data_IF_668256693364
#
_entry.id   IF_668256693364
#
_cell.length_a   1.000
_cell.length_b   1.000
_cell.length_c   1.000
_cell.angle_alpha   90.00
_cell.angle_beta   90.00
_cell.angle_gamma   90.00
#
_symmetry.space_group_name_H-M   'P 1'
#
loop_
_entity.id
_entity.type
_entity.pdbx_description
1 polymer ?
#
# COMPACT_ATOMS: atom_id res chain seq x y z
N UNK A 1 -23.62 -8.93 -47.62
CA UNK A 1 -23.49 -9.27 -46.41
C UNK A 1 -22.55 -9.15 -45.14
N UNK A 2 -23.03 -9.12 -44.45
CA UNK A 2 -21.49 -8.50 -43.32
C UNK A 2 -20.85 -9.92 -42.94
N UNK A 3 -19.19 -10.19 -43.30
CA UNK A 3 -18.11 -9.87 -42.42
C UNK A 3 -17.94 -10.69 -41.08
N UNK A 4 -17.28 -11.69 -41.06
CA UNK A 4 -17.02 -12.39 -39.98
C UNK A 4 -16.65 -11.28 -38.82
N UNK A 5 -17.28 -11.00 -37.65
CA UNK A 5 -16.67 -10.42 -36.59
C UNK A 5 -15.21 -10.37 -35.80
N UNK A 6 -14.52 -9.88 -36.47
CA UNK A 6 -12.95 -10.05 -35.48
C UNK A 6 -13.09 -9.86 -33.83
N UNK A 7 -12.81 -11.37 -33.66
CA UNK A 7 -12.66 -11.48 -32.39
C UNK A 7 -11.64 -10.57 -31.84
N UNK A 8 -11.77 -9.49 -31.46
CA UNK A 8 -11.06 -8.48 -30.86
C UNK A 8 -10.36 -9.53 -29.35
N UNK A 9 -9.31 -10.11 -29.05
CA UNK A 9 -8.50 -10.44 -27.88
C UNK A 9 -8.65 -9.48 -27.68
N UNK A 10 -9.05 -8.17 -26.74
CA UNK A 10 -8.42 -7.14 -26.14
C UNK A 10 -7.20 -8.17 -25.06
N UNK A 11 -5.98 -7.50 -25.38
CA UNK A 11 -4.84 -7.75 -24.91
C UNK A 11 -5.47 -6.90 -23.60
N UNK A 12 -5.92 -7.23 -22.38
CA UNK A 12 -5.62 -6.73 -21.28
C UNK A 12 -4.41 -7.05 -20.78
N UNK A 13 -3.96 -5.86 -20.46
CA UNK A 13 -2.29 -5.75 -19.85
C UNK A 13 -2.55 -6.41 -18.54
N UNK A 14 -2.34 -7.63 -18.49
CA UNK A 14 -2.12 -8.64 -17.33
C UNK A 14 -1.00 -8.11 -16.42
N UNK A 15 -1.11 -7.10 -15.77
CA UNK A 15 -0.41 -7.42 -15.05
C UNK A 15 -0.21 -8.50 -13.68
N UNK A 16 1.01 -8.61 -13.64
CA UNK A 16 1.09 -9.96 -12.59
C UNK A 16 0.66 -9.37 -11.20
N UNK A 17 -1.02 -10.00 -11.10
CA UNK A 17 -1.74 -9.91 -10.00
C UNK A 17 -0.75 -10.78 -8.56
N UNK A 18 0.56 -10.50 -8.64
CA UNK A 18 1.14 -11.81 -8.00
C UNK A 18 1.54 -10.69 -6.64
N UNK A 19 1.20 -11.86 -5.55
CA UNK A 19 1.67 -11.38 -3.81
C UNK A 19 3.32 -11.46 -3.90
N UNK A 20 4.24 -10.85 -3.68
CA UNK A 20 5.57 -11.40 -2.86
C UNK A 20 5.80 -11.53 -1.49
N UNK A 21 5.95 -12.38 -1.03
CA UNK A 21 6.39 -12.17 0.61
C UNK A 21 7.80 -12.35 0.51
N UNK A 22 8.63 -11.77 0.74
CA UNK A 22 10.55 -11.88 1.38
C UNK A 22 10.43 -12.20 3.02
N UNK A 23 10.04 -13.57 3.21
CA UNK A 23 10.58 -13.72 4.43
C UNK A 23 12.40 -13.63 4.93
N UNK A 24 12.55 -13.05 6.00
CA UNK A 24 14.22 -12.63 6.66
C UNK A 24 14.64 -11.96 7.89
N UNK A 25 15.21 -12.37 8.18
CA UNK A 25 15.74 -11.23 9.32
C UNK A 25 16.30 -10.47 9.14
N UNK A 26 16.04 -9.18 10.68
CA UNK A 26 16.30 -7.81 10.43
C UNK A 26 17.22 -7.24 9.88
N UNK A 27 18.36 -8.16 9.62
CA UNK A 27 19.43 -7.24 8.28
C UNK A 27 19.32 -7.43 7.05
N UNK A 28 18.42 -8.71 6.72
CA UNK A 28 17.76 -8.64 5.23
C UNK A 28 16.75 -7.67 5.28
N UNK A 29 15.64 -7.83 5.76
CA UNK A 29 14.62 -6.70 5.67
C UNK A 29 15.25 -5.38 5.72
N UNK A 30 15.96 -4.99 6.60
CA UNK A 30 16.64 -3.79 6.20
C UNK A 30 17.46 -3.16 5.11
N UNK A 31 18.15 -4.05 4.69
CA UNK A 31 18.69 -4.39 3.18
C UNK A 31 17.73 -3.87 1.94
N UNK A 32 16.72 -5.01 2.07
CA UNK A 32 15.78 -4.96 1.51
C UNK A 32 14.76 -3.38 1.14
N UNK A 33 14.55 -2.96 2.68
CA UNK A 33 13.68 -1.80 2.72
C UNK A 33 14.78 -0.26 2.07
N UNK A 34 16.38 -0.83 2.18
CA UNK A 34 17.28 0.33 1.44
C UNK A 34 17.48 0.66 -0.20
N UNK A 35 17.57 -0.72 -0.28
CA UNK A 35 17.30 -0.98 -1.94
C UNK A 35 15.75 -1.34 -2.56
N UNK A 36 15.10 -0.92 -2.14
CA UNK A 36 13.55 -1.33 -2.49
C UNK A 36 13.61 -1.36 -4.03
N UNK A 37 13.37 -1.87 -4.74
CA UNK A 37 12.47 -1.37 -6.25
C UNK A 37 11.19 -1.84 -6.00
N UNK A 38 10.73 -1.42 -6.83
CA UNK A 38 9.03 -1.65 -7.13
C UNK A 38 9.32 -2.88 -8.75
N UNK A 39 9.29 -4.31 -8.37
CA UNK A 39 9.11 -5.25 -9.11
C UNK A 39 7.53 -5.20 -10.24
N UNK A 40 6.88 -4.42 -10.16
CA UNK A 40 5.52 -4.12 -11.14
C UNK A 40 4.66 -5.33 -10.71
N UNK A 41 4.28 -5.54 -9.14
CA UNK A 41 3.61 -6.64 -8.70
C UNK A 41 2.40 -6.07 -7.96
N UNK A 42 1.52 -6.73 -7.47
CA UNK A 42 0.30 -6.13 -7.21
C UNK A 42 0.57 -5.49 -5.75
N UNK A 43 1.39 -6.71 -4.93
CA UNK A 43 1.86 -6.02 -3.87
C UNK A 43 3.35 -7.14 -2.86
N UNK A 44 4.08 -6.57 -2.43
CA UNK A 44 5.20 -7.17 -2.17
C UNK A 44 5.39 -6.85 -0.70
N UNK A 45 5.15 -7.90 0.19
CA UNK A 45 5.48 -7.66 1.30
C UNK A 45 6.48 -7.99 2.05
N UNK A 46 7.19 -7.71 3.15
CA UNK A 46 8.53 -7.68 3.65
C UNK A 46 7.87 -8.37 5.00
N UNK A 47 7.73 -9.55 5.94
CA UNK A 47 7.66 -9.84 6.88
C UNK A 47 8.86 -10.26 7.29
N UNK A 48 8.92 -10.23 8.79
CA UNK A 48 9.79 -11.19 9.41
C UNK A 48 9.22 -12.50 9.48
N UNK A 49 10.65 -13.49 9.71
CA UNK A 49 9.95 -15.01 9.32
C UNK A 49 10.09 -15.63 11.18
N UNK A 50 8.87 -15.21 11.60
CA UNK A 50 8.62 -15.24 12.94
C UNK A 50 7.23 -15.71 13.32
N UNK A 51 6.88 -16.08 14.23
CA UNK A 51 5.63 -16.27 14.58
C UNK A 51 4.54 -15.29 14.53
N UNK A 52 5.09 -14.18 15.13
CA UNK A 52 3.97 -12.51 14.62
C UNK A 52 3.70 -12.28 13.09
N UNK A 53 4.70 -12.60 12.44
CA UNK A 53 4.27 -12.06 10.85
C UNK A 53 3.98 -13.35 10.42
N UNK A 54 4.00 -14.98 10.68
CA UNK A 54 3.36 -15.96 10.20
C UNK A 54 1.38 -15.31 10.59
N UNK A 55 1.46 -15.10 11.33
CA UNK A 55 0.36 -14.68 12.30
C UNK A 55 -0.26 -13.46 10.99
N UNK A 56 0.68 -12.35 10.90
CA UNK A 56 0.07 -11.42 10.22
C UNK A 56 -0.39 -11.67 8.71
N UNK A 57 0.28 -12.95 8.27
CA UNK A 57 -0.12 -13.56 7.30
C UNK A 57 -1.11 -14.13 6.81
N UNK A 58 -1.46 -14.72 7.79
CA UNK A 58 -2.82 -15.47 7.99
C UNK A 58 -3.99 -14.60 8.50
N UNK A 59 -3.44 -13.50 9.01
CA UNK A 59 -4.96 -12.63 9.57
C UNK A 59 -5.26 -12.18 7.85
N UNK A 60 -4.27 -11.03 6.97
CA UNK A 60 -4.50 -10.65 6.08
C UNK A 60 -4.86 -11.51 4.73
N UNK A 61 -5.21 -12.49 5.03
CA UNK A 61 -5.48 -13.58 4.30
C UNK A 61 -7.05 -14.16 4.46
N UNK A 62 -7.43 -13.92 6.16
CA UNK A 62 -8.65 -14.30 6.68
C UNK A 62 -9.37 -12.82 6.09
N UNK A 63 -9.04 -11.91 6.62
CA UNK A 63 -10.05 -10.69 6.63
C UNK A 63 -9.38 -9.42 5.86
N UNK A 64 -10.51 -8.67 5.24
CA UNK A 64 -9.77 -7.15 4.64
C UNK A 64 -9.00 -6.24 5.05
N UNK A 65 -8.23 -6.45 5.83
CA UNK A 65 -7.56 -5.45 6.90
C UNK A 65 -7.68 -4.47 6.38
N UNK A 66 -7.30 -3.69 5.16
CA UNK A 66 -7.64 -2.87 4.93
C UNK A 66 -8.54 -1.84 4.94
N UNK A 67 -9.60 -2.55 4.41
CA UNK A 67 -11.14 -2.07 4.30
C UNK A 67 -11.57 -1.87 5.46
N UNK A 68 -11.14 -2.54 6.82
CA UNK A 68 -11.77 -2.67 7.62
C UNK A 68 -10.72 -1.32 8.76
N UNK A 69 -9.59 -1.47 8.43
CA UNK A 69 -8.57 -0.06 8.66
C UNK A 69 -9.14 1.20 8.22
N UNK A 70 -9.33 1.66 7.03
CA UNK A 70 -10.09 2.65 6.43
C UNK A 70 -11.61 2.97 7.32
N UNK A 71 -12.25 1.80 7.16
CA UNK A 71 -13.48 2.00 8.19
C UNK A 71 -14.11 2.70 9.42
N UNK A 72 -12.29 2.02 10.27
CA UNK A 72 -12.31 2.37 11.80
C UNK A 72 -11.88 3.67 11.52
N UNK A 73 -11.64 4.65 10.93
CA UNK A 73 -11.10 5.61 10.83
C UNK A 73 -11.76 6.29 10.15
N UNK A 74 -12.73 6.03 9.04
CA UNK A 74 -13.28 7.14 8.18
C UNK A 74 -14.67 6.38 8.28
N UNK A 75 -15.09 5.63 8.96
CA UNK A 75 -16.76 5.08 8.79
C UNK A 75 -17.39 4.85 7.52
N UNK A 76 -17.77 5.62 6.53
CA UNK A 76 -18.54 5.03 5.42
C UNK A 76 -17.49 6.06 4.68
N UNK A 77 -17.15 7.15 5.11
CA UNK A 77 -16.85 8.29 4.37
C UNK A 77 -15.41 7.80 3.41
N UNK A 78 -15.22 6.81 2.67
CA UNK A 78 -14.20 6.28 1.85
C UNK A 78 -14.75 5.85 0.47
N UNK A 79 -13.92 6.19 -0.45
CA UNK A 79 -14.74 6.01 -2.10
C UNK A 79 -13.19 5.15 -2.56
N UNK A 80 -13.59 5.16 -4.17
CA UNK A 80 -13.02 4.30 -4.96
C UNK A 80 -11.96 5.16 -5.30
N UNK A 81 -10.72 4.60 -5.48
CA UNK A 81 -9.93 5.48 -5.72
C UNK A 81 -9.56 6.30 -7.13
N UNK A 82 -8.65 7.31 -7.43
CA UNK A 82 -8.45 7.74 -8.47
C UNK A 82 -7.06 7.94 -8.70
N UNK A 83 -5.98 7.16 -8.10
CA UNK A 83 -4.75 6.91 -8.00
C UNK A 83 -4.64 5.08 -7.87
N UNK A 84 -3.98 4.42 -9.12
CA UNK A 84 -4.42 2.95 -8.91
C UNK A 84 -2.95 2.51 -8.02
N UNK A 85 -2.89 3.11 -7.31
CA UNK A 85 -1.96 2.30 -6.08
C UNK A 85 -1.78 2.88 -4.56
N UNK A 86 -3.32 3.96 -4.80
CA UNK A 86 -3.81 4.13 -3.56
C UNK A 86 -5.08 3.08 -2.69
N UNK A 87 -5.52 2.41 -1.94
CA UNK A 87 -6.38 1.69 -1.62
C UNK A 87 -7.87 2.29 -1.55
N UNK A 88 -7.75 3.41 -0.73
CA UNK A 88 -8.99 4.53 -1.21
C UNK A 88 -8.77 5.71 -1.37
N UNK A 89 -10.21 6.60 -2.13
CA UNK A 89 -10.13 7.86 -1.84
C UNK A 89 -10.79 8.19 -0.47
N UNK A 90 -10.61 9.46 0.82
CA UNK A 90 -11.07 9.75 1.81
C UNK A 90 -11.51 11.35 1.43
N UNK A 91 -11.72 12.13 2.30
CA UNK A 91 -12.64 13.19 2.07
C UNK A 91 -11.43 14.95 1.35
N UNK A 92 -12.21 15.10 0.42
CA UNK A 92 -11.54 16.40 0.28
C UNK A 92 -10.19 15.93 -1.21
N UNK A 93 -10.88 14.28 -1.70
CA UNK A 93 -10.47 14.03 -2.87
C UNK A 93 -8.99 13.11 -2.15
N UNK A 94 -8.17 13.04 -1.41
CA UNK A 94 -7.06 12.56 -0.70
C UNK A 94 -7.51 11.45 -0.67
N UNK A 95 -5.88 10.44 -1.53
CA UNK A 95 -5.80 9.51 -1.87
C UNK A 95 -4.95 8.41 -0.29
N UNK A 96 -5.72 7.85 0.17
CA UNK A 96 -5.33 6.54 1.43
C UNK A 96 -4.61 5.85 1.14
N UNK A 97 -3.73 5.24 1.39
CA UNK A 97 -2.54 3.89 1.23
C UNK A 97 -2.67 3.44 2.90
N UNK A 98 -3.12 2.64 2.82
CA UNK A 98 -3.00 1.38 4.09
C UNK A 98 -1.49 0.72 3.99
N UNK A 99 -0.65 1.09 4.77
CA UNK A 99 0.71 0.55 4.76
C UNK A 99 0.84 -0.53 6.34
N UNK A 100 -0.73 -1.12 6.56
CA UNK A 100 -0.04 -2.29 7.93
C UNK A 100 1.02 -3.40 7.62
N UNK A 101 0.59 -3.67 6.67
CA UNK A 101 1.92 -5.22 6.06
C UNK A 101 3.08 -4.51 5.41
N UNK A 102 3.42 -2.95 5.33
CA UNK A 102 4.64 -2.87 4.94
C UNK A 102 4.65 -2.87 3.34
N UNK A 103 3.73 -2.59 2.54
CA UNK A 103 3.53 -3.53 1.08
C UNK A 103 4.90 -2.05 0.32
N UNK A 104 5.65 -2.95 0.03
CA UNK A 104 6.88 -2.55 -0.57
C UNK A 104 6.80 -1.49 -2.19
N UNK A 105 5.21 -2.36 -2.76
CA UNK A 105 5.30 -1.59 -4.07
C UNK A 105 4.67 -0.28 -3.95
N UNK A 106 3.86 -0.21 -2.53
CA UNK A 106 3.23 1.18 -2.69
C UNK A 106 4.29 2.26 -2.01
N UNK A 107 5.14 1.51 -0.81
CA UNK A 107 6.47 2.25 -0.30
C UNK A 107 7.07 3.31 -1.84
N UNK A 108 6.94 2.33 -2.57
CA UNK A 108 7.97 2.99 -3.63
C UNK A 108 7.23 3.77 -4.73
N UNK A 109 6.17 3.72 -4.89
CA UNK A 109 4.96 4.94 -5.05
C UNK A 109 4.61 5.93 -4.84
N UNK A 110 5.13 6.14 -2.96
CA UNK A 110 5.12 6.68 -2.54
C UNK A 110 5.91 7.53 -2.65
N UNK A 111 7.57 7.02 -2.68
CA UNK A 111 8.81 7.98 -3.34
C UNK A 111 8.58 8.00 -4.04
N UNK A 112 8.15 7.82 -5.45
CA UNK A 112 8.10 8.37 -6.38
C UNK A 112 7.69 9.61 -6.99
N UNK A 113 6.59 9.32 -5.94
CA UNK A 113 5.09 10.68 -5.94
C UNK A 113 5.89 11.68 -5.09
N UNK A 114 6.84 11.65 -4.10
CA UNK A 114 7.20 12.51 -3.84
C UNK A 114 8.06 13.48 -4.17
N UNK A 115 9.47 12.70 -4.75
CA UNK A 115 9.94 12.95 -5.88
C UNK A 115 9.33 13.92 -6.98
N UNK A 116 8.47 13.76 -7.82
CA UNK A 116 7.90 14.30 -9.05
C UNK A 116 6.85 14.96 -8.45
N UNK A 117 6.36 15.55 -7.01
CA UNK A 117 6.02 16.69 -6.56
C UNK A 117 7.12 17.89 -5.99
N UNK A 118 8.04 17.30 -5.58
CA UNK A 118 9.54 18.31 -5.13
C UNK A 118 9.59 19.11 -6.25
N UNK A 119 10.05 18.05 -7.21
CA UNK A 119 10.20 19.02 -8.83
C UNK A 119 9.58 19.82 -9.33
N UNK A 120 8.41 19.53 -9.03
CA UNK A 120 6.98 20.55 -9.77
C UNK A 120 6.61 21.51 -8.58
N UNK A 121 7.44 21.58 -7.46
CA UNK A 121 7.04 22.75 -6.82
C UNK A 121 5.27 22.45 -6.18
N UNK A 122 4.89 21.92 -6.28
CA UNK A 122 3.31 21.14 -6.06
C UNK A 122 4.07 21.03 -4.12
N UNK A 123 3.10 22.23 -3.67
CA UNK A 123 2.94 21.99 -2.21
C UNK A 123 2.61 21.24 -1.18
N UNK A 124 1.69 20.00 -2.10
CA UNK A 124 0.61 19.07 -1.27
C UNK A 124 0.57 17.83 -1.55
N UNK A 125 1.45 16.95 -0.68
CA UNK A 125 0.83 15.89 -1.47
C UNK A 125 -0.55 15.68 -1.16
N UNK A 126 -0.99 14.64 -1.89
CA UNK A 126 -2.69 14.38 -2.04
C UNK A 126 -2.53 12.85 -1.37
N UNK A 127 -1.84 12.49 -0.73
CA UNK A 127 -1.88 11.07 -0.07
C UNK A 127 -2.13 11.41 1.38
N UNK A 128 -2.57 10.41 2.16
CA UNK A 128 -2.59 9.67 3.71
C UNK A 128 -1.97 8.44 3.81
N UNK A 129 -0.95 8.39 4.78
CA UNK A 129 -0.57 6.89 4.93
C UNK A 129 -1.25 6.30 6.02
N UNK A 130 -1.94 5.36 6.14
CA UNK A 130 -3.04 4.57 7.62
C UNK A 130 -1.53 3.58 8.06
N UNK A 131 -1.26 3.57 8.86
CA UNK A 131 -0.47 2.40 9.30
C UNK A 131 -0.88 2.08 11.02
N UNK A 132 -0.24 1.24 11.69
CA UNK A 132 -0.57 0.83 12.77
C UNK A 132 0.52 1.75 13.89
N UNK A 133 0.37 2.32 15.08
CA UNK A 133 0.76 3.11 16.25
C UNK A 133 2.24 2.47 16.06
N UNK A 134 2.68 1.58 15.99
CA UNK A 134 4.54 1.19 16.28
C UNK A 134 4.84 1.91 14.81
N UNK A 135 3.89 1.54 14.02
CA UNK A 135 4.52 2.37 12.85
C UNK A 135 5.17 3.27 12.56
N UNK A 136 4.52 4.49 12.97
CA UNK A 136 4.04 5.57 13.10
C UNK A 136 5.54 6.44 12.51
N UNK A 137 6.13 6.35 14.23
CA UNK A 137 7.78 6.86 13.52
C UNK A 137 8.62 7.14 12.65
N UNK A 138 8.53 5.12 12.55
CA UNK A 138 8.90 5.19 11.17
C UNK A 138 8.59 6.26 9.74
N UNK A 139 7.49 6.13 9.71
CA UNK A 139 6.78 6.59 8.76
C UNK A 139 7.01 8.29 8.51
N UNK A 140 6.86 8.90 9.52
CA UNK A 140 6.79 10.02 10.15
C UNK A 140 8.18 10.28 9.16
N UNK A 141 9.76 9.86 10.00
CA UNK A 141 10.54 9.82 8.89
C UNK A 141 10.89 9.77 7.88
N UNK A 142 10.29 9.11 7.17
CA UNK A 142 10.74 8.26 6.22
C UNK A 142 9.26 9.58 4.95
N UNK A 143 8.74 10.06 5.66
CA UNK A 143 7.70 11.02 4.59
C UNK A 143 6.99 11.70 5.17
N UNK A 144 7.87 12.96 5.79
CA UNK A 144 7.92 14.12 7.22
C UNK A 144 7.00 15.39 6.04
N UNK A 145 6.31 14.96 4.20
CA UNK A 145 5.28 16.06 4.37
C UNK A 145 3.94 15.02 3.83
N UNK A 146 3.74 14.12 4.13
CA UNK A 146 2.25 12.83 4.07
C UNK A 146 1.97 13.03 5.57
N UNK A 147 0.69 13.18 5.54
CA UNK A 147 -0.12 13.05 6.29
C UNK A 147 0.10 11.60 6.78
N UNK A 148 0.13 11.07 8.37
CA UNK A 148 0.20 9.74 8.75
C UNK A 148 -1.27 9.37 9.62
N UNK A 149 -2.14 8.82 9.64
CA UNK A 149 -3.44 8.06 10.15
C UNK A 149 -2.88 7.32 11.10
N UNK A 150 -3.23 7.11 12.06
CA UNK A 150 -2.68 5.46 12.68
C UNK A 150 -4.04 4.95 13.77
N UNK A 151 -3.90 3.17 13.24
CA UNK A 151 -4.61 2.63 14.48
C UNK A 151 -3.95 1.90 14.80
N UNK A 152 -4.55 1.43 16.79
CA UNK A 152 -4.06 0.62 17.37
C UNK A 152 -3.31 -0.91 17.17
N UNK A 153 -2.01 -1.17 17.58
CA UNK A 153 -1.71 -2.11 17.14
C UNK A 153 -2.22 -3.44 17.39
N UNK A 154 -3.44 -3.78 18.34
CA UNK A 154 -4.29 -4.60 18.25
C UNK A 154 -5.34 -4.59 17.43
N UNK A 155 -5.29 -3.69 16.57
CA UNK A 155 -6.34 -3.88 15.17
C UNK A 155 -6.34 -4.80 14.66
N UNK A 156 -4.90 -5.68 14.49
CA UNK A 156 -4.91 -6.99 13.78
C UNK A 156 -5.20 -8.36 14.97
N UNK A 157 -5.00 -8.03 16.06
CA UNK A 157 -5.43 -9.33 16.91
C UNK A 157 -6.24 -9.64 17.53
N UNK A 158 -7.65 -8.63 17.10
CA UNK A 158 -8.98 -8.77 17.15
C UNK A 158 -9.54 -9.83 16.92
#
# INVERSE_FOLDING_TARGET
MHLFGEDKIKEGNRRIERVVILPGDALTMGLYKRTLDSLGVGEQMVLPFTEQGIELLMELGNRNIKEEAIKYLYGNDYGKTDWKYADYTIENGKQAIVLINNDGEKIVKIRQDQQVNQYNYSRKSSIAIICLENQKRTFEKEFPEIEIAIIPDEFIWK
#
